data_IF_477462218785
#
_entry.id   IF_477462218785
#
_cell.length_a   1.000
_cell.length_b   1.000
_cell.length_c   1.000
_cell.angle_alpha   90.00
_cell.angle_beta   90.00
_cell.angle_gamma   90.00
#
_symmetry.space_group_name_H-M   'P 1'
#
loop_
_entity.id
_entity.type
_entity.pdbx_description
1 polymer ?
#
# COMPACT_ATOMS: atom_id res chain seq x y z
N UNK A 1 18.66 -3.09 -10.85
CA UNK A 1 19.72 -2.53 -10.39
C UNK A 1 20.58 -3.24 -9.15
N UNK A 2 19.27 -2.36 -8.38
CA UNK A 2 19.69 -2.35 -6.75
C UNK A 2 19.81 -4.20 -6.59
N UNK A 3 18.83 -4.65 -6.30
CA UNK A 3 18.44 -6.27 -6.21
C UNK A 3 19.91 -6.31 -6.77
N UNK A 4 20.41 -6.85 -8.16
CA UNK A 4 20.68 -7.45 -8.59
C UNK A 4 22.34 -7.62 -8.07
N UNK A 5 22.74 -6.11 -7.74
CA UNK A 5 24.04 -5.64 -7.20
C UNK A 5 24.43 -6.25 -5.72
N UNK A 6 23.10 -6.27 -5.02
CA UNK A 6 22.99 -7.02 -3.82
C UNK A 6 22.96 -8.39 -3.81
N UNK A 7 22.74 -9.23 -4.56
CA UNK A 7 22.54 -10.76 -5.17
C UNK A 7 23.55 -10.89 -5.54
N UNK A 8 24.25 -10.22 -6.36
CA UNK A 8 25.93 -10.51 -6.59
C UNK A 8 27.05 -10.79 -5.02
N UNK A 9 26.60 -9.31 -4.43
CA UNK A 9 27.21 -9.29 -3.14
C UNK A 9 27.41 -10.61 -2.42
N UNK A 10 25.88 -11.18 -2.13
CA UNK A 10 25.75 -12.49 -1.53
C UNK A 10 25.76 -13.93 -2.26
N UNK A 11 26.62 -13.40 -3.69
CA UNK A 11 27.02 -15.01 -4.39
C UNK A 11 26.05 -15.67 -4.42
N UNK A 12 24.85 -15.26 -4.62
CA UNK A 12 23.51 -15.60 -4.99
C UNK A 12 23.92 -16.47 -6.96
N UNK A 13 23.84 -17.69 -7.13
CA UNK A 13 24.34 -18.95 -8.31
C UNK A 13 23.17 -17.58 -9.05
N UNK A 14 21.94 -18.15 -9.00
CA UNK A 14 20.79 -17.82 -9.19
C UNK A 14 20.62 -16.35 -9.67
N UNK A 15 21.31 -15.33 -9.70
CA UNK A 15 20.85 -13.88 -9.91
C UNK A 15 19.98 -13.14 -10.49
N UNK A 16 20.40 -13.53 -12.02
CA UNK A 16 19.89 -13.39 -13.07
C UNK A 16 18.39 -13.61 -13.08
N UNK A 17 18.38 -14.79 -13.25
CA UNK A 17 17.22 -15.47 -12.49
C UNK A 17 16.19 -14.78 -11.87
N UNK A 18 16.70 -14.43 -10.62
CA UNK A 18 15.95 -14.00 -9.32
C UNK A 18 15.81 -12.68 -9.40
N UNK A 19 16.16 -12.14 -10.20
CA UNK A 19 16.28 -10.54 -11.09
C UNK A 19 15.07 -10.29 -11.87
N UNK A 20 14.88 -11.87 -12.86
CA UNK A 20 13.45 -12.11 -13.81
C UNK A 20 12.30 -12.18 -12.99
N UNK A 21 12.61 -13.50 -11.69
CA UNK A 21 11.35 -13.43 -11.02
C UNK A 21 11.13 -12.29 -10.42
N UNK A 22 11.72 -11.51 -9.87
CA UNK A 22 11.04 -10.38 -9.26
C UNK A 22 10.16 -9.12 -10.20
N UNK A 23 11.30 -9.15 -11.44
CA UNK A 23 10.55 -8.33 -12.63
C UNK A 23 9.01 -8.47 -12.92
N UNK A 24 8.48 -9.97 -12.83
CA UNK A 24 7.31 -10.15 -13.67
C UNK A 24 6.58 -10.77 -12.01
N UNK A 25 6.82 -9.99 -11.31
CA UNK A 25 6.19 -10.52 -9.92
C UNK A 25 5.10 -8.87 -9.81
N UNK A 26 3.35 -9.62 -9.62
CA UNK A 26 2.47 -8.67 -9.69
C UNK A 26 3.22 -7.72 -8.37
N UNK A 27 3.54 -7.55 -7.40
CA UNK A 27 3.76 -7.13 -6.49
C UNK A 27 4.98 -6.06 -6.74
N UNK A 28 5.82 -6.64 -7.50
CA UNK A 28 7.13 -5.91 -7.85
C UNK A 28 6.64 -4.89 -8.97
N UNK A 29 5.37 -5.27 -10.01
CA UNK A 29 4.98 -4.32 -10.88
C UNK A 29 4.14 -3.44 -10.46
N UNK A 30 2.97 -3.44 -9.08
CA UNK A 30 2.62 -2.82 -8.29
C UNK A 30 3.42 -1.55 -7.80
N UNK A 31 4.78 -1.88 -6.64
CA UNK A 31 5.19 -1.19 -6.23
C UNK A 31 6.07 -0.22 -7.12
N UNK A 32 6.58 -0.43 -8.61
CA UNK A 32 7.29 0.27 -9.48
C UNK A 32 6.14 1.34 -10.56
N UNK A 33 5.12 0.49 -10.61
CA UNK A 33 4.46 1.17 -11.83
C UNK A 33 3.35 1.85 -11.44
N UNK A 34 2.70 2.14 -10.08
CA UNK A 34 1.56 2.70 -9.77
C UNK A 34 2.27 4.28 -8.76
N UNK A 35 1.80 5.58 -8.62
CA UNK A 35 1.97 6.19 -7.69
C UNK A 35 1.40 5.38 -5.98
N UNK A 36 2.26 5.03 -5.56
CA UNK A 36 1.96 4.26 -4.09
C UNK A 36 3.28 5.09 -3.39
N UNK A 37 2.60 5.37 -1.81
CA UNK A 37 3.73 5.50 -0.82
C UNK A 37 4.69 4.80 -0.27
N UNK A 38 5.16 3.11 -0.73
CA UNK A 38 5.91 2.50 -0.45
C UNK A 38 6.71 2.54 -1.19
N UNK A 39 6.64 2.56 -2.63
CA UNK A 39 7.80 2.85 -3.52
C UNK A 39 9.08 3.82 -2.87
N UNK A 40 8.99 5.10 -2.56
CA UNK A 40 9.92 5.67 -2.10
C UNK A 40 11.02 4.53 -1.06
N UNK A 41 9.93 4.83 -0.03
CA UNK A 41 10.92 3.93 1.22
C UNK A 41 11.60 2.63 0.91
N UNK A 42 10.43 1.56 0.19
CA UNK A 42 11.35 0.54 -0.43
C UNK A 42 12.52 0.78 -1.23
N UNK A 43 12.45 1.77 -2.44
CA UNK A 43 13.47 1.48 -2.45
C UNK A 43 14.85 2.43 -1.71
N UNK A 44 14.59 3.73 -0.82
CA UNK A 44 15.56 3.92 -0.03
C UNK A 44 16.32 2.60 1.04
N UNK A 45 15.42 1.83 1.09
CA UNK A 45 15.60 0.88 2.12
C UNK A 45 16.59 0.07 1.26
N UNK A 46 16.20 -0.44 0.09
CA UNK A 46 17.20 -1.39 -0.55
C UNK A 46 18.39 -0.32 -1.00
N UNK A 47 18.49 0.98 -1.49
CA UNK A 47 19.64 1.41 -1.58
C UNK A 47 20.35 1.24 -0.30
N UNK A 48 20.12 2.08 0.78
CA UNK A 48 20.49 1.68 2.13
C UNK A 48 21.22 0.45 2.22
N UNK A 49 20.47 -0.66 2.21
CA UNK A 49 21.45 -2.18 2.44
C UNK A 49 22.51 -2.15 1.35
N UNK A 50 22.37 -1.90 -0.06
CA UNK A 50 23.04 -1.96 -0.93
C UNK A 50 24.19 -0.91 -0.57
N UNK A 51 24.45 -0.01 -0.12
CA UNK A 51 25.47 1.29 0.50
C UNK A 51 26.61 0.72 1.40
N UNK A 52 25.54 0.40 2.40
CA UNK A 52 26.19 -0.48 3.57
C UNK A 52 27.00 -1.61 3.23
N UNK A 53 26.97 -2.40 2.68
CA UNK A 53 27.36 -3.45 1.90
C UNK A 53 28.79 -3.08 1.49
N UNK A 54 29.06 -2.28 1.09
CA UNK A 54 30.37 -1.76 -0.37
C UNK A 54 31.43 -1.42 0.91
N UNK A 55 32.23 -1.43 0.60
CA UNK A 55 34.12 -1.06 1.38
C UNK A 55 33.84 0.48 1.46
N UNK A 56 33.76 1.12 0.43
CA UNK A 56 33.89 2.85 0.80
C UNK A 56 33.15 3.13 1.88
N UNK A 57 34.05 3.91 3.15
CA UNK A 57 33.34 4.82 4.24
C UNK A 57 32.65 6.13 3.74
N UNK A 58 32.21 6.60 2.54
CA UNK A 58 31.36 7.43 1.98
C UNK A 58 30.18 6.95 1.54
N UNK A 59 30.60 6.00 0.72
CA UNK A 59 29.07 4.99 1.09
C UNK A 59 28.27 4.74 1.96
N UNK A 60 29.04 4.20 2.51
CA UNK A 60 28.53 3.44 4.08
C UNK A 60 27.70 5.05 4.73
N UNK A 61 27.93 6.02 4.71
CA UNK A 61 27.60 6.99 5.58
C UNK A 61 26.53 7.54 4.74
N UNK A 62 26.44 7.32 2.96
CA UNK A 62 25.25 7.75 2.27
C UNK A 62 24.09 6.69 2.93
N UNK A 63 24.37 5.14 2.54
CA UNK A 63 23.72 4.21 3.37
C UNK A 63 22.94 4.48 4.85
N UNK A 64 23.62 5.20 5.56
CA UNK A 64 22.96 6.12 6.97
C UNK A 64 21.97 6.92 6.62
N UNK A 65 22.34 8.00 5.93
CA UNK A 65 21.17 8.42 5.56
C UNK A 65 20.09 8.16 4.70
N UNK A 66 20.44 7.31 3.76
CA UNK A 66 18.95 6.73 3.00
C UNK A 66 18.74 5.79 4.64
N UNK A 67 18.76 5.41 5.43
CA UNK A 67 17.55 4.64 6.35
C UNK A 67 17.39 6.05 7.51
N UNK A 68 17.95 7.09 7.23
CA UNK A 68 17.31 8.20 8.75
C UNK A 68 16.72 8.87 7.26
N UNK A 69 16.19 8.79 6.14
CA UNK A 69 14.91 9.52 5.68
C UNK A 69 13.53 8.21 5.27
N UNK A 70 14.34 7.05 5.83
CA UNK A 70 12.92 6.17 5.58
C UNK A 70 12.03 6.73 6.12
N UNK A 71 11.88 6.72 7.76
CA UNK A 71 10.73 7.25 8.42
C UNK A 71 9.73 8.34 8.02
N UNK A 72 10.07 9.36 6.87
CA UNK A 72 9.71 10.21 6.17
C UNK A 72 8.44 9.93 5.23
N UNK A 73 8.69 8.98 4.49
CA UNK A 73 7.87 7.82 3.65
C UNK A 73 7.05 7.13 3.98
N UNK A 74 7.63 6.10 5.23
CA UNK A 74 6.63 5.47 5.48
C UNK A 74 6.97 4.53 6.39
N UNK A 75 6.21 5.30 7.91
CA UNK A 75 6.20 4.58 8.90
C UNK A 75 6.65 2.94 9.24
N UNK A 76 5.76 2.59 8.61
CA UNK A 76 5.84 0.77 8.87
C UNK A 76 6.85 0.08 7.78
N UNK A 77 6.95 0.72 6.50
CA UNK A 77 8.33 -0.17 6.03
C UNK A 77 9.39 0.38 6.95
N UNK A 78 9.61 1.35 7.35
CA UNK A 78 10.76 1.63 8.42
C UNK A 78 10.97 1.02 9.36
N UNK A 79 10.45 0.10 10.20
CA UNK A 79 10.18 -0.42 11.25
C UNK A 79 10.55 -2.05 10.74
N UNK A 80 10.23 -2.28 9.35
CA UNK A 80 10.30 -3.55 9.33
C UNK A 80 12.16 -3.52 8.43
N UNK A 81 12.49 -2.65 8.24
CA UNK A 81 13.83 -2.18 7.51
C UNK A 81 14.80 -2.65 8.63
N UNK A 82 14.72 -1.91 9.43
CA UNK A 82 14.96 -1.47 10.97
C UNK A 82 15.05 -2.71 11.45
N UNK A 83 14.21 -4.39 11.14
CA UNK A 83 14.49 -5.09 12.25
C UNK A 83 15.05 -6.02 10.96
N UNK A 84 15.12 -5.93 9.66
CA UNK A 84 16.16 -6.61 9.12
C UNK A 84 17.20 -6.09 9.11
N UNK A 85 17.76 -5.04 9.08
CA UNK A 85 18.90 -4.56 9.76
C UNK A 85 19.55 -4.74 11.17
N UNK A 86 18.62 -5.18 12.25
CA UNK A 86 19.02 -5.50 13.48
C UNK A 86 19.13 -7.24 13.19
N UNK A 87 18.44 -8.02 12.18
CA UNK A 87 18.59 -9.22 11.89
C UNK A 87 20.10 -9.29 11.66
N UNK A 88 20.32 -8.72 10.09
CA UNK A 88 21.68 -8.44 10.16
C UNK A 88 22.60 -8.16 10.77
N UNK A 89 22.96 -7.40 11.94
CA UNK A 89 23.77 -7.24 13.05
C UNK A 89 23.86 -8.32 13.64
N UNK A 90 22.72 -9.13 14.02
CA UNK A 90 22.99 -10.51 14.89
C UNK A 90 24.12 -11.01 14.00
N UNK A 91 23.63 -11.94 12.81
CA UNK A 91 24.41 -12.54 11.72
C UNK A 91 25.57 -11.98 11.00
N UNK A 92 25.88 -10.72 11.13
CA UNK A 92 27.13 -10.48 10.40
C UNK A 92 28.31 -10.51 10.73
N UNK A 93 29.43 -11.01 10.49
CA UNK A 93 30.89 -10.71 11.20
C UNK A 93 31.46 -9.48 10.95
N UNK A 94 30.76 -8.89 9.90
CA UNK A 94 31.49 -7.37 9.73
C UNK A 94 31.29 -6.36 10.77
N UNK A 95 32.40 -5.20 10.86
CA UNK A 95 32.48 -4.02 11.72
C UNK A 95 31.19 -3.57 11.62
N UNK A 96 30.62 -3.77 12.90
CA UNK A 96 28.97 -3.44 12.99
C UNK A 96 28.61 -1.93 13.70
N UNK A 97 29.71 -0.81 13.45
CA UNK A 97 29.95 0.55 13.89
C UNK A 97 28.92 1.41 12.94
N UNK A 98 28.71 0.81 11.51
CA UNK A 98 27.95 2.07 10.11
C UNK A 98 27.01 1.60 10.54
N UNK A 99 26.00 -0.18 10.88
CA UNK A 99 24.73 -0.84 10.77
C UNK A 99 24.17 -0.18 12.13
N UNK A 100 25.02 -0.15 13.09
CA UNK A 100 24.08 -0.01 14.42
C UNK A 100 23.97 1.59 14.45
N UNK A 101 24.73 2.60 13.88
CA UNK A 101 24.41 4.05 13.68
C UNK A 101 23.51 4.07 12.47
N UNK A 102 23.16 3.48 11.89
CA UNK A 102 22.65 3.85 10.69
C UNK A 102 20.86 3.26 11.68
N UNK A 103 20.89 2.15 12.57
CA UNK A 103 19.89 1.92 13.09
C UNK A 103 19.27 3.20 14.02
N UNK A 104 20.33 3.66 14.83
CA UNK A 104 20.53 4.56 16.06
C UNK A 104 19.88 5.48 15.36
N UNK A 105 20.20 6.03 13.88
CA UNK A 105 19.87 7.54 13.32
C UNK A 105 18.53 7.40 13.02
N UNK A 106 17.99 5.92 12.40
CA UNK A 106 16.77 5.73 12.09
C UNK A 106 15.79 5.52 13.06
N UNK A 107 15.98 5.17 14.14
CA UNK A 107 15.49 5.00 15.49
C UNK A 107 14.84 6.41 16.04
N UNK A 108 16.09 7.31 15.49
CA UNK A 108 16.02 8.83 16.47
C UNK A 108 14.94 9.47 15.44
N UNK A 109 15.17 9.29 13.69
CA UNK A 109 13.94 10.19 12.95
C UNK A 109 12.97 9.50 13.27
N UNK A 110 12.67 8.43 13.40
CA UNK A 110 11.26 7.90 13.76
C UNK A 110 10.80 8.45 14.92
N UNK A 111 11.55 8.50 16.24
CA UNK A 111 11.14 9.07 17.12
C UNK A 111 10.65 10.68 17.06
N UNK A 112 11.58 11.29 16.11
CA UNK A 112 11.10 12.58 15.77
C UNK A 112 9.59 13.17 14.99
N UNK A 113 9.63 11.94 14.18
CA UNK A 113 8.34 11.48 13.58
C UNK A 113 7.28 11.41 14.20
N UNK A 114 7.34 10.33 15.05
CA UNK A 114 6.20 10.47 16.35
C UNK A 114 6.18 11.14 16.73
N UNK A 115 6.95 12.20 17.68
CA UNK A 115 6.64 13.26 18.55
C UNK A 115 6.07 14.26 17.97
N UNK A 116 6.50 14.29 16.38
CA UNK A 116 4.99 15.39 15.34
C UNK A 116 3.91 15.15 15.06
N UNK A 117 4.14 13.50 15.12
CA UNK A 117 2.64 13.42 14.79
C UNK A 117 1.35 13.46 16.05
N UNK A 118 2.16 13.16 17.34
CA UNK A 118 1.68 13.28 18.50
C UNK A 118 0.90 14.33 18.81
N UNK A 119 2.13 15.38 18.75
CA UNK A 119 1.72 17.24 19.10
C UNK A 119 0.78 17.58 18.26
N UNK A 120 0.56 17.38 17.10
CA UNK A 120 -0.42 17.73 16.01
C UNK A 120 -1.56 17.15 15.36
N UNK A 121 -1.29 16.10 15.51
CA UNK A 121 -2.62 15.36 15.26
C UNK A 121 -3.68 15.37 16.06
N UNK A 122 -3.45 15.47 17.68
CA UNK A 122 -4.61 15.65 18.80
C UNK A 122 -5.55 14.66 18.93
N UNK A 123 -5.89 14.08 17.86
CA UNK A 123 -6.27 12.55 17.80
C UNK A 123 -5.80 11.41 17.88
N UNK A 124 -6.08 10.27 18.93
CA UNK A 124 -5.92 9.11 19.19
C UNK A 124 -5.14 8.71 18.09
N UNK A 125 -3.80 8.55 18.08
CA UNK A 125 -3.47 7.94 17.05
C UNK A 125 -3.71 6.26 16.94
N UNK A 126 -5.06 6.03 16.36
CA UNK A 126 -5.27 4.26 16.22
C UNK A 126 -4.45 4.23 15.26
N UNK A 127 -2.93 3.59 15.67
CA UNK A 127 -2.39 3.28 14.53
C UNK A 127 -2.57 2.09 14.16
N UNK A 128 -3.51 1.94 13.90
CA UNK A 128 -4.48 0.78 13.17
C UNK A 128 -3.19 -0.38 13.42
N UNK A 129 -3.21 -0.76 14.75
CA UNK A 129 -2.48 -1.91 15.15
C UNK A 129 -3.63 -2.83 15.66
N UNK A 130 -4.85 -2.83 14.78
CA UNK A 130 -5.91 -4.14 15.01
C UNK A 130 -5.09 -5.55 14.34
N UNK A 131 -4.18 -6.14 15.77
CA UNK A 131 -3.70 -6.73 16.11
C UNK A 131 -4.73 -8.48 15.34
N UNK A 132 -4.88 -8.90 14.31
CA UNK A 132 -5.74 -10.01 14.03
C UNK A 132 -7.11 -9.24 13.77
N UNK A 133 -7.53 -8.26 13.27
CA UNK A 133 -8.36 -8.05 12.90
C UNK A 133 -8.83 -8.97 11.61
N UNK A 134 -7.87 -9.00 10.49
CA UNK A 134 -8.24 -9.66 9.08
C UNK A 134 -8.13 -11.14 9.84
N UNK A 135 -9.43 -11.87 9.41
CA UNK A 135 -10.09 -13.04 9.25
C UNK A 135 -9.01 -13.43 8.07
N UNK A 136 -8.38 -14.79 8.53
CA UNK A 136 -7.63 -15.66 7.41
C UNK A 136 -7.86 -15.47 6.02
N UNK A 137 -9.31 -15.45 5.37
CA UNK A 137 -9.99 -15.25 4.60
C UNK A 137 -9.32 -14.32 3.95
N UNK A 138 -9.72 -12.83 4.73
CA UNK A 138 -9.50 -11.64 4.16
C UNK A 138 -7.64 -11.74 3.48
N UNK A 139 -7.21 -12.36 4.72
CA UNK A 139 -5.79 -12.07 4.71
C UNK A 139 -5.33 -13.04 3.15
N UNK A 140 -5.70 -13.95 3.16
CA UNK A 140 -5.61 -14.72 1.61
C UNK A 140 -5.87 -14.54 0.45
N UNK A 141 -6.97 -13.53 0.51
CA UNK A 141 -7.53 -12.56 -0.33
C UNK A 141 -6.47 -11.34 -0.28
N UNK A 142 -5.92 -10.94 0.38
CA UNK A 142 -5.00 -10.03 0.21
C UNK A 142 -3.41 -10.28 -0.36
N UNK A 143 -3.03 -11.60 -0.20
CA UNK A 143 -1.87 -11.91 -0.19
C UNK A 143 -1.99 -12.35 -1.80
N UNK A 144 -2.48 -13.17 -2.47
CA UNK A 144 -3.10 -13.89 -3.64
C UNK A 144 -3.58 -12.87 -4.28
N UNK A 145 -2.61 -12.63 -5.50
CA UNK A 145 -3.37 -11.28 -6.77
C UNK A 145 -4.51 -12.44 -7.31
N UNK A 146 -4.45 -13.20 -8.13
CA UNK A 146 -5.06 -14.24 -8.50
C UNK A 146 -6.63 -13.77 -7.93
N UNK A 147 -7.00 -13.48 -6.30
CA UNK A 147 -8.48 -12.90 -5.78
C UNK A 147 -8.27 -11.75 -5.66
N UNK A 148 -8.15 -10.79 -6.04
CA UNK A 148 -8.34 -9.72 -6.94
C UNK A 148 -7.80 -8.29 -6.03
N UNK A 149 -6.59 -9.02 -4.97
CA UNK A 149 -5.76 -7.82 -4.18
C UNK A 149 -5.10 -6.76 -4.98
N UNK A 150 -5.28 -5.51 -4.42
CA UNK A 150 -4.26 -4.68 -4.86
C UNK A 150 -2.91 -5.19 -5.50
N UNK A 151 -1.95 -5.87 -4.83
CA UNK A 151 -0.84 -6.30 -4.84
C UNK A 151 -0.51 -7.42 -4.18
N UNK A 152 -0.02 -8.69 -5.14
CA UNK A 152 -0.28 -9.86 -4.46
C UNK A 152 0.86 -10.90 -5.34
N UNK A 153 0.83 -11.78 -4.10
CA UNK A 153 1.88 -13.16 -5.59
C UNK A 153 0.98 -13.59 -5.99
N UNK A 154 1.69 -14.56 -7.11
CA UNK A 154 0.66 -15.48 -8.13
C UNK A 154 1.02 -16.53 -7.29
N UNK A 155 0.29 -17.47 -7.25
CA UNK A 155 -0.03 -18.75 -6.41
C UNK A 155 1.07 -19.97 -7.45
N UNK A 156 1.77 -19.26 -7.99
CA UNK A 156 2.40 -20.40 -8.82
C UNK A 156 4.06 -20.02 -8.53
N UNK A 157 4.08 -18.48 -8.37
CA UNK A 157 5.28 -17.64 -7.63
C UNK A 157 5.36 -18.30 -6.10
N UNK A 158 4.07 -18.60 -5.54
CA UNK A 158 4.34 -19.43 -4.29
C UNK A 158 4.57 -20.96 -4.28
N UNK A 159 4.04 -21.68 -4.94
CA UNK A 159 4.99 -22.89 -5.18
C UNK A 159 6.17 -22.86 -5.22
N UNK A 160 6.42 -22.39 -6.46
CA UNK A 160 8.04 -22.16 -6.55
C UNK A 160 8.83 -21.61 -5.53
N UNK A 161 8.03 -21.03 -4.75
CA UNK A 161 8.95 -20.25 -2.98
C UNK A 161 9.38 -21.51 -2.64
N UNK A 162 8.29 -22.16 -2.05
CA UNK A 162 8.44 -23.22 -1.51
C UNK A 162 9.40 -24.54 -1.99
N UNK A 163 9.01 -25.54 -3.26
CA UNK A 163 10.28 -25.75 -3.79
C UNK A 163 11.72 -24.83 -3.68
N UNK A 164 11.90 -23.51 -3.45
CA UNK A 164 13.26 -23.00 -3.27
C UNK A 164 13.56 -23.59 -1.98
N UNK A 165 12.60 -23.26 -0.78
CA UNK A 165 12.53 -23.41 0.22
C UNK A 165 13.37 -24.45 0.64
N UNK A 166 12.84 -25.83 0.18
CA UNK A 166 13.22 -27.20 0.17
C UNK A 166 14.21 -27.22 -0.27
N UNK A 167 14.93 -26.84 -1.49
CA UNK A 167 16.38 -26.85 -1.76
C UNK A 167 17.04 -26.55 -1.40
N UNK A 168 17.25 -25.38 -0.33
CA UNK A 168 18.09 -24.32 1.03
C UNK A 168 17.92 -25.23 2.54
N UNK A 169 16.68 -26.02 2.53
CA UNK A 169 16.75 -26.14 3.48
C UNK A 169 17.92 -27.01 4.29
N UNK A 170 18.78 -28.10 3.74
CA UNK A 170 19.37 -28.65 4.20
C UNK A 170 20.67 -28.04 4.32
N UNK A 171 20.91 -26.81 3.64
CA UNK A 171 22.03 -25.56 3.90
C UNK A 171 21.81 -24.66 4.99
N UNK A 172 20.24 -24.40 5.51
CA UNK A 172 19.97 -23.33 6.71
C UNK A 172 20.58 -22.65 7.08
N UNK A 173 21.18 -23.30 8.18
CA UNK A 173 22.99 -22.68 8.30
C UNK A 173 23.78 -21.81 7.99
N UNK A 174 23.69 -22.50 6.11
CA UNK A 174 24.55 -21.36 5.91
C UNK A 174 24.24 -20.01 5.54
N UNK A 175 23.21 -19.85 5.85
CA UNK A 175 22.44 -18.28 5.56
C UNK A 175 21.37 -18.43 6.57
N UNK A 176 21.51 -17.77 7.66
CA UNK A 176 20.11 -17.86 8.86
C UNK A 176 20.28 -16.22 9.22
N UNK A 177 20.64 -15.50 8.62
CA UNK A 177 20.22 -14.16 7.93
C UNK A 177 19.33 -14.15 7.58
N UNK A 178 19.16 -15.10 6.14
CA UNK A 178 17.76 -15.22 4.89
C UNK A 178 16.73 -15.73 5.32
N UNK A 179 17.39 -16.88 5.91
CA UNK A 179 16.19 -17.65 6.65
C UNK A 179 15.33 -17.03 7.69
N UNK A 180 15.88 -16.66 8.88
CA UNK A 180 15.22 -15.50 9.88
C UNK A 180 14.88 -14.46 9.57
N UNK A 181 15.33 -13.46 8.47
CA UNK A 181 14.40 -12.07 7.64
C UNK A 181 13.24 -12.75 7.28
N UNK A 182 12.92 -14.02 6.74
CA UNK A 182 11.59 -14.52 5.97
C UNK A 182 10.94 -15.08 6.73
N UNK A 183 11.33 -15.52 7.71
CA UNK A 183 10.72 -15.95 8.98
C UNK A 183 9.67 -15.06 9.63
N UNK A 184 10.95 -13.60 9.55
CA UNK A 184 9.67 -12.27 10.73
C UNK A 184 9.26 -12.07 9.58
N UNK A 185 9.20 -12.21 8.37
CA UNK A 185 8.61 -11.25 7.22
C UNK A 185 7.40 -11.37 7.09
N UNK A 186 7.16 -13.10 7.42
CA UNK A 186 6.08 -13.92 7.35
C UNK A 186 5.28 -13.47 8.23
N UNK A 187 5.63 -13.38 9.23
CA UNK A 187 4.95 -13.39 10.35
C UNK A 187 4.63 -12.05 10.77
N UNK A 188 4.88 -10.55 10.02
CA UNK A 188 4.97 -9.46 10.07
C UNK A 188 3.09 -9.27 9.03
N UNK A 189 3.58 -10.26 7.73
CA UNK A 189 2.71 -10.43 7.08
C UNK A 189 1.56 -10.41 7.66
N UNK A 190 1.18 -11.29 8.43
CA UNK A 190 -0.10 -11.30 9.36
C UNK A 190 -0.17 -9.79 10.05
N UNK A 191 0.14 -9.49 10.49
CA UNK A 191 -0.18 -7.85 10.96
C UNK A 191 -0.08 -7.22 9.94
N UNK A 192 0.41 -6.74 8.97
CA UNK A 192 0.16 -5.72 7.46
C UNK A 192 0.55 -6.49 6.59
N UNK A 193 -0.45 -6.03 5.35
CA UNK A 193 0.26 -6.94 3.64
C UNK A 193 0.96 -6.07 3.41
N UNK A 194 1.48 -5.02 3.27
CA UNK A 194 2.28 -4.00 3.07
C UNK A 194 3.88 -4.95 3.26
N UNK A 195 4.11 -5.38 4.17
CA UNK A 195 5.27 -6.05 4.84
C UNK A 195 5.44 -7.17 3.16
N UNK A 196 4.62 -7.31 2.53
CA UNK A 196 4.90 -8.17 1.12
C UNK A 196 6.07 -7.23 0.05
N UNK A 197 5.95 -5.77 -0.10
CA UNK A 197 6.69 -5.20 -0.83
C UNK A 197 8.47 -5.32 -0.24
N UNK A 198 8.60 -5.62 0.86
CA UNK A 198 10.37 -5.87 1.30
C UNK A 198 10.07 -7.33 1.10
N UNK A 199 9.25 -8.59 1.15
CA UNK A 199 9.48 -9.80 1.39
C UNK A 199 9.57 -10.37 -0.25
N UNK A 200 9.33 -9.68 -1.50
CA UNK A 200 8.87 -10.05 -2.70
C UNK A 200 10.73 -10.86 -3.27
N UNK A 201 11.96 -9.18 -2.52
CA UNK A 201 13.29 -9.36 -3.14
C UNK A 201 13.50 -10.87 -2.34
N UNK A 202 13.32 -11.12 -1.37
CA UNK A 202 13.90 -12.58 -0.38
C UNK A 202 13.23 -13.68 -1.03
N UNK A 203 11.40 -14.10 -1.83
CA UNK A 203 10.33 -14.77 -2.13
C UNK A 203 11.08 -15.00 -4.14
N UNK A 204 11.73 -13.87 -4.25
CA UNK A 204 12.38 -13.89 -5.91
C UNK A 204 13.67 -14.80 -5.65
N UNK A 205 14.69 -14.68 -5.10
CA UNK A 205 15.47 -15.43 -4.82
C UNK A 205 15.04 -16.67 -4.69
N UNK A 206 14.18 -17.07 -4.12
CA UNK A 206 13.97 -18.62 -3.23
C UNK A 206 12.67 -19.22 -4.75
N UNK A 207 12.33 -18.43 -4.98
CA UNK A 207 11.83 -19.06 -6.30
C UNK A 207 12.35 -19.14 -7.80
N UNK A 208 13.38 -18.26 -7.70
CA UNK A 208 14.45 -18.59 -8.78
C UNK A 208 15.34 -20.09 -8.36
N UNK A 209 15.52 -20.35 -7.50
CA UNK A 209 15.87 -21.45 -6.83
C UNK A 209 15.11 -22.79 -6.76
N UNK A 210 13.97 -22.70 -6.47
CA UNK A 210 12.79 -23.67 -6.46
C UNK A 210 12.79 -23.74 -7.93
N UNK A 211 12.55 -22.92 -9.27
CA UNK A 211 12.49 -23.19 -10.34
C UNK A 211 14.00 -23.97 -11.21
N UNK A 212 14.79 -23.62 -10.39
CA UNK A 212 16.38 -23.78 -10.92
C UNK A 212 16.24 -25.97 -10.25
N UNK A 213 15.76 -25.65 -9.33
CA UNK A 213 16.25 -27.03 -8.86
C UNK A 213 15.00 -28.07 -9.24
N UNK A 214 13.85 -27.56 -9.79
CA UNK A 214 13.21 -28.72 -10.54
C UNK A 214 13.87 -28.70 -12.29
N UNK A 215 14.23 -27.78 -12.84
CA UNK A 215 15.20 -27.85 -13.90
C UNK A 215 16.40 -29.12 -13.86
N UNK A 216 17.28 -29.07 -12.72
CA UNK A 216 18.69 -29.54 -12.67
C UNK A 216 18.14 -30.91 -11.68
N UNK A 217 16.89 -31.24 -11.49
CA UNK A 217 16.79 -32.44 -10.62
C UNK A 217 16.36 -33.76 -11.96
N UNK A 218 17.26 -34.77 -11.62
CA UNK A 218 16.45 -35.65 -12.72
C UNK A 218 15.25 -36.16 -12.59
N UNK A 219 14.66 -36.44 -13.69
CA UNK A 219 13.34 -36.88 -13.67
C UNK A 219 13.74 -38.40 -14.88
N UNK A 220 12.65 -39.63 -14.27
CA UNK A 220 12.36 -40.61 -14.59
C UNK A 220 11.53 -40.39 -16.07
N UNK A 221 11.22 -39.59 -15.98
CA UNK A 221 10.52 -39.20 -17.59
C UNK A 221 10.61 -37.71 -18.25
N UNK A 222 11.32 -37.42 -19.39
CA UNK A 222 11.55 -36.02 -19.61
C UNK A 222 10.60 -35.09 -20.30
N UNK A 223 9.34 -36.08 -20.28
CA UNK A 223 8.08 -35.51 -21.50
C UNK A 223 7.43 -35.02 -19.66
N UNK A 224 7.44 -35.42 -18.72
CA UNK A 224 7.09 -34.95 -17.25
C UNK A 224 7.67 -34.01 -16.70
N UNK A 225 8.86 -33.74 -16.84
CA UNK A 225 9.82 -32.70 -16.56
C UNK A 225 9.27 -31.37 -16.93
N UNK A 226 9.07 -31.23 -19.22
CA UNK A 226 9.34 -30.25 -19.83
C UNK A 226 7.50 -29.90 -19.71
N UNK A 227 6.64 -31.00 -19.73
CA UNK A 227 5.13 -30.10 -19.21
C UNK A 227 4.69 -29.26 -17.99
N UNK A 228 5.49 -30.06 -16.64
CA UNK A 228 5.85 -29.27 -15.31
C UNK A 228 6.83 -27.95 -16.06
N UNK A 229 7.30 -28.07 -16.22
CA UNK A 229 7.89 -26.72 -16.17
C UNK A 229 7.83 -25.22 -17.34
N UNK A 230 6.83 -26.30 -18.36
CA UNK A 230 6.07 -25.30 -19.18
C UNK A 230 4.70 -24.98 -18.26
N UNK A 231 3.97 -25.36 -17.57
CA UNK A 231 2.65 -25.33 -16.71
C UNK A 231 3.22 -24.25 -15.75
N UNK A 232 4.35 -24.48 -15.11
CA UNK A 232 5.10 -23.61 -14.10
C UNK A 232 5.57 -22.29 -15.01
N UNK A 233 6.07 -22.24 -16.11
CA UNK A 233 6.08 -20.92 -16.62
C UNK A 233 5.17 -20.27 -17.23
N UNK A 234 3.76 -20.90 -17.72
CA UNK A 234 3.16 -20.56 -18.66
C UNK A 234 1.97 -19.61 -16.97
N UNK A 235 2.25 -20.71 -16.15
CA UNK A 235 1.76 -20.12 -14.88
C UNK A 235 2.33 -18.78 -14.12
N UNK A 236 3.34 -18.52 -14.10
CA UNK A 236 4.14 -17.54 -13.84
C UNK A 236 3.36 -15.82 -14.86
N UNK A 237 3.51 -16.41 -16.03
CA UNK A 237 3.05 -14.94 -16.88
C UNK A 237 1.65 -14.84 -17.00
N UNK A 238 0.82 -16.23 -16.57
CA UNK A 238 -0.61 -15.67 -16.68
C UNK A 238 -0.33 -14.66 -15.19
N UNK A 239 0.03 -15.22 -14.38
CA UNK A 239 -0.12 -14.29 -12.85
C UNK A 239 -0.01 -12.84 -12.94
N UNK A 240 1.35 -12.50 -14.00
CA UNK A 240 1.62 -11.22 -14.24
C UNK A 240 0.46 -10.38 -15.14
N UNK A 241 0.03 -11.27 -16.47
CA UNK A 241 -1.09 -10.97 -17.08
C UNK A 241 -2.65 -10.40 -16.51
N UNK A 242 -2.66 -11.21 -15.91
CA UNK A 242 -4.04 -11.12 -14.59
C UNK A 242 -3.73 -10.08 -13.67
N UNK A 243 -2.89 -9.94 -13.45
CA UNK A 243 -2.70 -8.57 -12.46
C UNK A 243 -2.76 -7.33 -13.02
N UNK A 244 -2.23 -7.16 -14.44
CA UNK A 244 -2.15 -6.10 -15.31
C UNK A 244 -3.43 -5.85 -15.82
N UNK A 245 -4.19 -6.70 -15.74
CA UNK A 245 -5.62 -6.39 -16.48
C UNK A 245 -6.31 -5.76 -15.21
N UNK A 246 -6.19 -6.35 -14.11
CA UNK A 246 -7.09 -6.14 -13.18
C UNK A 246 -6.50 -4.21 -12.59
N UNK A 247 -4.85 -4.38 -12.56
CA UNK A 247 -4.58 -3.24 -12.52
C UNK A 247 -5.12 -1.77 -13.43
N UNK A 248 -5.50 -2.41 -14.28
CA UNK A 248 -5.76 -1.27 -15.61
C UNK A 248 -7.25 -0.48 -15.61
N UNK A 249 -8.23 -2.14 -15.14
CA UNK A 249 -9.44 -1.63 -14.66
C UNK A 249 -9.84 -0.93 -13.06
N UNK A 250 -8.03 -0.61 -12.23
CA UNK A 250 -8.48 -0.10 -10.85
C UNK A 250 -8.67 1.14 -11.08
N UNK A 251 -9.09 1.96 -9.87
CA UNK A 251 -9.69 3.52 -9.85
C UNK A 251 -8.45 4.47 -10.59
N UNK A 252 -8.28 5.40 -10.66
CA UNK A 252 -9.54 5.78 -11.48
C UNK A 252 -10.21 5.23 -12.40
N UNK A 253 -11.21 4.87 -13.03
CA UNK A 253 -11.97 4.69 -13.66
C UNK A 253 -12.69 5.95 -14.83
N UNK A 254 -12.42 5.64 -16.18
CA UNK A 254 -12.96 7.21 -16.91
C UNK A 254 -13.83 7.71 -16.44
N UNK A 255 -14.85 6.95 -16.04
CA UNK A 255 -16.19 7.74 -15.16
C UNK A 255 -16.27 8.43 -13.82
N UNK A 256 -15.02 8.05 -12.97
CA UNK A 256 -13.94 9.09 -12.06
C UNK A 256 -13.38 10.50 -12.96
N UNK A 257 -12.44 9.70 -13.72
CA UNK A 257 -11.74 10.92 -14.36
C UNK A 257 -13.03 11.95 -15.24
N UNK A 258 -14.10 11.63 -15.65
CA UNK A 258 -14.68 12.71 -16.46
C UNK A 258 -15.58 13.63 -14.83
N UNK A 259 -15.77 12.90 -14.07
CA UNK A 259 -16.54 13.86 -12.49
C UNK A 259 -15.57 14.35 -11.91
N UNK A 260 -13.94 14.32 -12.09
CA UNK A 260 -13.25 15.14 -11.33
C UNK A 260 -13.27 16.19 -12.45
N UNK A 261 -12.78 15.63 -14.01
CA UNK A 261 -12.56 17.16 -15.13
C UNK A 261 -13.64 18.01 -14.63
N UNK A 262 -15.10 17.26 -14.56
CA UNK A 262 -16.02 18.13 -14.88
C UNK A 262 -16.16 19.06 -13.03
N UNK A 263 -16.09 18.49 -12.20
CA UNK A 263 -15.50 19.26 -10.67
C UNK A 263 -14.60 20.79 -10.76
N UNK A 264 -13.41 20.24 -11.66
CA UNK A 264 -11.95 20.97 -11.82
C UNK A 264 -12.50 22.20 -12.98
N UNK A 265 -13.85 21.98 -13.39
CA UNK A 265 -14.54 23.73 -14.17
C UNK A 265 -15.54 24.38 -12.85
N UNK A 266 -15.87 23.58 -12.08
CA UNK A 266 -16.19 24.36 -10.98
C UNK A 266 -15.90 25.59 -9.88
N UNK A 267 -16.44 26.50 -9.40
CA UNK A 267 -15.88 27.78 -8.34
C UNK A 267 -14.76 26.35 -7.45
N UNK A 268 -13.67 26.36 -7.22
CA UNK A 268 -12.89 26.11 -6.00
C UNK A 268 -14.04 26.07 -4.56
N UNK A 269 -14.20 24.91 -4.14
CA UNK A 269 -14.73 25.10 -3.08
C UNK A 269 -13.76 23.68 -2.15
N UNK A 270 -14.92 23.30 -0.70
CA UNK A 270 -14.77 22.08 -0.35
C UNK A 270 -15.97 21.12 -1.03
N UNK A 271 -15.16 19.86 -1.40
CA UNK A 271 -16.10 19.02 -1.33
C UNK A 271 -15.92 17.90 -0.74
N UNK A 272 -17.06 17.16 -0.56
CA UNK A 272 -17.82 16.15 0.85
C UNK A 272 -17.17 14.59 -0.23
N UNK A 273 -16.26 13.81 0.09
CA UNK A 273 -16.59 12.72 0.13
C UNK A 273 -15.76 11.68 0.71
N UNK A 274 -15.97 10.04 -0.30
CA UNK A 274 -14.91 9.15 1.15
C UNK A 274 -13.78 10.12 1.22
N UNK A 275 -13.10 9.63 2.14
CA UNK A 275 -11.93 9.99 2.42
C UNK A 275 -10.41 9.70 1.45
N UNK A 276 -10.86 7.68 0.85
CA UNK A 276 -9.94 7.85 0.13
C UNK A 276 -10.13 8.43 -1.55
N UNK A 277 -11.08 9.27 -1.46
CA UNK A 277 -11.43 10.32 -2.84
C UNK A 277 -10.44 11.48 -2.45
N UNK A 278 -10.11 12.29 -1.22
CA UNK A 278 -9.87 13.49 -1.05
C UNK A 278 -8.32 13.75 -1.47
N UNK A 279 -7.52 12.63 -2.13
CA UNK A 279 -6.46 12.95 -3.08
C UNK A 279 -6.55 13.22 -4.20
N UNK A 280 -8.05 12.67 -4.59
CA UNK A 280 -8.35 13.01 -6.00
C UNK A 280 -8.40 14.56 -6.29
N UNK A 281 -9.82 14.59 -5.59
CA UNK A 281 -9.64 16.16 -5.13
C UNK A 281 -8.77 17.10 -4.75
N UNK A 282 -7.95 17.00 -4.12
CA UNK A 282 -6.43 17.57 -4.00
C UNK A 282 -5.74 18.12 -5.41
N UNK A 283 -5.39 16.72 -6.09
CA UNK A 283 -5.44 16.65 -7.26
C UNK A 283 -5.75 17.67 -8.57
N UNK A 284 -7.02 17.59 -8.40
CA UNK A 284 -7.65 18.94 -9.32
C UNK A 284 -7.90 20.44 -8.68
N UNK A 285 -6.84 20.90 -7.80
CA UNK A 285 -6.93 21.81 -6.67
C UNK A 285 -8.50 21.95 -6.17
N UNK A 286 -9.26 21.11 -5.56
CA UNK A 286 -10.08 21.28 -4.93
C UNK A 286 -9.87 21.01 -3.17
N UNK A 287 -10.93 21.63 -2.52
CA UNK A 287 -10.44 21.46 -0.69
C UNK A 287 -11.20 20.26 -0.67
N UNK A 288 -10.59 19.02 0.14
CA UNK A 288 -11.63 18.56 0.76
C UNK A 288 -12.09 18.26 1.87
N UNK A 289 -12.59 17.65 2.81
CA UNK A 289 -12.96 17.70 4.28
C UNK A 289 -11.85 16.71 4.69
N UNK A 290 -11.94 15.43 4.59
CA UNK A 290 -11.15 14.74 5.14
C UNK A 290 -9.98 13.79 4.24
N UNK A 291 -8.70 13.62 3.91
CA UNK A 291 -8.47 12.19 3.29
C UNK A 291 -7.64 11.41 4.05
N UNK A 292 -7.01 10.05 3.50
CA UNK A 292 -6.71 9.22 4.27
C UNK A 292 -5.18 9.77 4.72
N UNK A 293 -4.44 10.93 4.82
CA UNK A 293 -3.15 10.81 5.14
C UNK A 293 -3.86 12.47 6.27
N UNK A 294 -4.52 12.05 7.65
CA UNK A 294 -5.19 12.52 8.22
C UNK A 294 -4.00 12.51 9.32
N UNK A 295 -3.00 11.98 9.46
CA UNK A 295 -2.23 12.84 10.56
C UNK A 295 -1.40 14.48 10.26
N UNK A 296 -1.76 14.90 9.03
CA UNK A 296 -1.41 16.15 8.92
C UNK A 296 -2.83 16.91 9.19
N UNK A 297 -3.74 16.45 9.19
CA UNK A 297 -4.77 17.08 9.20
C UNK A 297 -5.77 17.47 10.73
N UNK A 298 -6.29 19.08 10.85
CA UNK A 298 -6.17 19.36 11.83
C UNK A 298 -7.52 19.01 12.57
N UNK A 299 -7.55 18.42 13.59
CA UNK A 299 -8.77 17.88 14.53
C UNK A 299 -9.20 16.43 13.64
N UNK A 300 -8.49 15.89 12.88
CA UNK A 300 -8.79 14.48 12.08
C UNK A 300 -9.96 13.79 12.78
N UNK A 301 -9.71 13.38 14.20
CA UNK A 301 -10.85 12.39 15.07
C UNK A 301 -12.10 12.93 14.69
N UNK A 302 -12.12 14.61 15.03
CA UNK A 302 -13.51 14.92 14.80
C UNK A 302 -14.28 14.72 13.39
N UNK A 303 -12.99 15.79 12.50
CA UNK A 303 -13.59 15.75 11.22
C UNK A 303 -13.85 13.98 10.55
N UNK A 304 -13.30 12.84 10.90
CA UNK A 304 -14.27 11.72 11.00
C UNK A 304 -15.43 11.06 11.55
N UNK A 305 -15.71 11.62 13.13
CA UNK A 305 -17.01 11.55 13.69
C UNK A 305 -17.95 12.34 12.74
N UNK A 306 -17.60 13.32 12.59
CA UNK A 306 -18.33 14.71 11.73
C UNK A 306 -18.68 14.02 10.48
N UNK A 307 -17.77 13.47 9.62
CA UNK A 307 -18.05 12.86 8.16
C UNK A 307 -19.08 11.69 8.46
N UNK A 308 -18.58 10.29 9.56
CA UNK A 308 -19.54 9.31 10.04
C UNK A 308 -20.61 9.95 9.91
N UNK A 309 -21.07 10.92 10.85
CA UNK A 309 -22.28 10.77 11.04
C UNK A 309 -23.09 11.88 9.90
N UNK A 310 -22.39 12.82 8.99
CA UNK A 310 -23.13 13.25 8.36
C UNK A 310 -23.16 12.09 6.94
N UNK A 311 -22.92 10.80 6.52
CA UNK A 311 -22.77 9.96 5.86
C UNK A 311 -24.46 9.26 6.15
N UNK A 312 -24.32 9.11 7.52
CA UNK A 312 -25.80 8.56 8.48
C UNK A 312 -26.99 8.85 8.40
N UNK A 313 -26.94 10.20 9.02
CA UNK A 313 -27.55 10.92 9.28
C UNK A 313 -28.79 11.75 8.20
N UNK A 314 -30.52 11.18 8.57
CA UNK A 314 -31.29 11.67 8.03
C UNK A 314 -32.11 13.11 8.52
N UNK A 315 -31.28 13.37 9.01
CA UNK A 315 -31.98 14.86 10.17
C UNK A 315 -30.61 16.09 9.06
N UNK A 316 -31.75 16.83 8.21
CA UNK A 316 -31.38 17.59 7.77
C UNK A 316 -30.42 18.89 8.26
N UNK A 317 -31.79 19.17 9.83
CA UNK A 317 -30.60 19.90 10.78
C UNK A 317 -29.34 19.96 11.20
N UNK A 318 -28.89 18.47 11.49
CA UNK A 318 -27.69 17.69 11.88
C UNK A 318 -26.96 18.29 10.58
N UNK A 319 -27.56 17.41 9.51
CA UNK A 319 -26.21 17.55 8.17
C UNK A 319 -25.96 18.67 7.56
N UNK A 320 -27.02 20.06 7.76
CA UNK A 320 -25.98 21.31 7.80
C UNK A 320 -25.49 22.57 8.59
N UNK A 321 -25.66 21.84 9.99
CA UNK A 321 -24.78 21.90 11.22
C UNK A 321 -23.45 21.68 10.66
N UNK A 322 -22.90 20.11 10.07
CA UNK A 322 -21.96 19.77 9.57
C UNK A 322 -21.13 20.42 8.26
N UNK A 323 -22.43 20.24 7.19
CA UNK A 323 -22.01 21.09 5.84
C UNK A 323 -21.25 22.26 6.06
N UNK A 324 -22.13 23.27 7.43
CA UNK A 324 -21.58 24.59 7.07
C UNK A 324 -20.39 24.23 8.23
N UNK A 325 -20.26 24.15 9.15
CA UNK A 325 -18.58 24.00 9.89
C UNK A 325 -17.26 23.79 9.08
N UNK A 326 -17.91 22.90 8.01
CA UNK A 326 -16.79 23.27 6.79
C UNK A 326 -16.56 23.49 5.48
N UNK A 327 -17.68 24.37 5.39
CA UNK A 327 -18.39 24.83 4.24
C UNK A 327 -18.03 24.06 3.24
N UNK A 328 -18.86 23.44 2.89
CA UNK A 328 -18.82 22.17 1.84
C UNK A 328 -20.35 22.98 0.81
N UNK A 329 -19.19 22.53 -0.42
CA UNK A 329 -20.00 23.49 -1.62
C UNK A 329 -20.93 21.94 -2.37
N UNK A 330 -19.93 21.96 -2.79
CA UNK A 330 -20.01 20.12 -3.07
C UNK A 330 -19.82 18.73 -2.47
N UNK A 331 -21.15 17.76 -2.96
CA UNK A 331 -21.11 16.45 -2.37
C UNK A 331 -20.38 15.63 -3.85
N UNK A 332 -19.45 14.53 -3.99
CA UNK A 332 -19.21 13.78 -5.19
C UNK A 332 -19.41 12.33 -4.68
N UNK A 333 -20.08 11.69 -5.05
CA UNK A 333 -20.40 10.34 -4.74
C UNK A 333 -20.48 9.38 -5.91
N UNK A 334 -19.52 8.51 -5.72
CA UNK A 334 -19.52 7.17 -6.70
C UNK A 334 -20.20 5.79 -6.25
N UNK A 335 -19.91 5.40 -7.41
CA UNK A 335 -21.05 3.86 -6.81
C UNK A 335 -20.25 2.66 -6.14
N UNK A 336 -18.74 3.14 -5.65
CA UNK A 336 -17.90 2.28 -5.30
C UNK A 336 -18.41 2.36 -3.84
N UNK A 337 -18.35 3.58 -3.80
CA UNK A 337 -18.64 4.16 -1.47
C UNK A 337 -20.09 3.96 -1.31
N UNK A 338 -20.97 4.41 -2.65
CA UNK A 338 -22.04 4.28 -1.92
C UNK A 338 -22.14 2.74 -1.77
N UNK A 339 -22.09 2.09 -2.70
CA UNK A 339 -22.40 0.45 -1.94
C UNK A 339 -22.06 0.08 -1.04
N UNK A 340 -20.85 0.87 -0.27
CA UNK A 340 -19.98 0.14 0.96
C UNK A 340 -20.22 1.23 2.28
N UNK A 341 -20.80 2.01 2.07
CA UNK A 341 -21.51 2.87 3.14
C UNK A 341 -23.25 2.99 3.04
N UNK A 342 -23.73 3.10 2.26
CA UNK A 342 -25.10 2.86 2.34
C UNK A 342 -25.80 1.41 1.64
N UNK A 343 -26.94 0.81 2.26
CA UNK A 343 -27.51 -0.43 1.78
C UNK A 343 -28.59 -0.36 0.79
N UNK A 344 -29.09 1.38 0.27
CA UNK A 344 -30.71 1.58 0.09
C UNK A 344 -30.19 2.77 -0.28
N UNK A 345 -30.87 2.92 -1.97
CA UNK A 345 -30.09 4.56 -2.46
C UNK A 345 -31.25 5.70 -1.81
N UNK A 346 -32.21 5.28 -0.39
CA UNK A 346 -32.55 6.30 0.08
C UNK A 346 -32.35 5.91 1.65
N UNK A 347 -31.16 5.70 2.08
CA UNK A 347 -30.12 5.31 3.39
C UNK A 347 -28.94 7.02 3.66
N UNK A 348 -29.39 6.67 4.83
CA UNK A 348 -28.66 8.39 5.71
C UNK A 348 -28.83 9.55 4.87
N UNK A 349 -27.46 10.12 4.17
CA UNK A 349 -27.09 11.41 3.31
C UNK A 349 -28.30 11.12 1.97
N UNK A 350 -28.03 9.73 1.45
CA UNK A 350 -28.75 10.10 -0.31
C UNK A 350 -30.29 10.43 0.43
N UNK A 351 -30.91 10.25 1.33
CA UNK A 351 -32.22 10.75 1.64
C UNK A 351 -32.44 12.26 2.02
N UNK A 352 -31.67 12.83 1.90
CA UNK A 352 -31.54 14.21 2.36
C UNK A 352 -31.30 14.86 1.01
N UNK A 353 -30.24 14.45 0.10
CA UNK A 353 -29.55 14.37 -0.94
C UNK A 353 -30.99 14.55 -1.92
N UNK A 354 -31.99 13.66 -2.16
CA UNK A 354 -32.71 12.83 -3.25
C UNK A 354 -34.23 14.27 -2.93
N UNK A 355 -34.61 14.20 -1.49
CA UNK A 355 -35.49 15.05 -0.86
C UNK A 355 -35.72 16.14 -0.20
N UNK A 356 -34.81 17.08 -0.27
CA UNK A 356 -34.19 18.41 0.41
C UNK A 356 -34.33 19.29 -1.03
N UNK A 357 -35.03 20.18 -1.02
CA UNK A 357 -34.66 21.20 -2.19
C UNK A 357 -33.12 22.11 -1.85
N UNK A 358 -32.91 22.07 -0.68
CA UNK A 358 -31.27 23.01 -0.45
C UNK A 358 -30.09 22.04 -1.36
N UNK A 359 -30.40 20.80 -1.82
CA UNK A 359 -29.38 20.11 -3.22
C UNK A 359 -30.10 20.25 -4.34
N UNK A 360 -28.53 20.10 -5.16
CA UNK A 360 -29.10 20.17 -6.45
C UNK A 360 -28.00 19.33 -7.22
N UNK A 361 -28.44 18.32 -8.00
CA UNK A 361 -27.71 17.17 -8.90
C UNK A 361 -27.15 18.06 -9.97
N UNK A 362 -25.77 18.45 -9.90
CA UNK A 362 -25.44 19.22 -11.25
C UNK A 362 -24.39 18.18 -12.55
N UNK A 363 -24.36 16.54 -11.98
CA UNK A 363 -24.06 16.38 -12.68
C UNK A 363 -24.40 14.62 -11.71
N UNK A 364 -24.56 13.25 -13.21
CA UNK A 364 -24.81 12.30 -12.77
C UNK A 364 -24.58 11.56 -14.08
N UNK A 365 -23.53 10.69 -14.29
CA UNK A 365 -23.34 9.85 -15.46
C UNK A 365 -22.47 8.58 -14.72
N UNK A 366 -23.36 7.31 -15.51
CA UNK A 366 -22.49 6.21 -14.95
C UNK A 366 -22.49 6.02 -13.66
N UNK A 367 -21.63 6.20 -12.90
CA UNK A 367 -21.11 5.70 -11.49
C UNK A 367 -20.21 6.81 -10.54
N UNK A 368 -20.97 8.03 -10.85
CA UNK A 368 -20.16 9.32 -10.79
C UNK A 368 -21.54 10.31 -10.48
N UNK A 369 -21.93 10.31 -8.89
CA UNK A 369 -22.78 11.99 -8.75
C UNK A 369 -22.35 12.96 -8.09
N UNK A 370 -22.58 14.25 -8.48
CA UNK A 370 -22.14 15.45 -7.85
C UNK A 370 -23.52 16.52 -7.72
N UNK A 371 -23.67 16.95 -6.55
CA UNK A 371 -24.51 17.55 -5.89
C UNK A 371 -23.77 18.57 -5.80
N UNK A 372 -24.84 19.74 -5.69
CA UNK A 372 -24.12 21.30 -5.36
C UNK A 372 -25.01 21.24 -4.31
N UNK A 373 -24.56 22.23 -3.11
CA UNK A 373 -25.36 22.58 -2.01
C UNK A 373 -25.66 24.41 -2.22
N UNK A 374 -26.94 24.04 -2.62
CA UNK A 374 -28.02 25.69 -2.55
C UNK A 374 -27.83 26.36 -1.34
N UNK A 375 -27.87 26.15 -0.34
CA UNK A 375 -28.26 26.89 0.87
C UNK A 375 -29.48 27.31 0.62
N UNK A 376 -30.70 27.58 1.59
CA UNK A 376 -32.01 28.29 1.97
C UNK A 376 -31.22 29.41 2.07
N UNK A 377 -31.06 30.11 1.31
CA UNK A 377 -31.71 31.53 1.55
C UNK A 377 -32.54 31.92 2.64
N UNK A 378 -32.05 32.24 4.27
CA UNK A 378 -32.79 32.39 5.48
C UNK A 378 -34.13 32.33 5.32
N UNK A 379 -34.74 31.32 5.25
CA UNK A 379 -36.49 31.22 5.73
C UNK A 379 -36.37 31.37 7.14
N UNK A 380 -36.06 32.56 7.53
CA UNK A 380 -35.63 32.20 9.26
C UNK A 380 -36.67 33.66 9.73
N UNK A 381 -37.31 34.01 8.25
CA UNK A 381 -38.29 35.30 8.56
C UNK A 381 -39.64 34.93 8.19
N UNK A 382 -40.32 34.95 9.12
CA UNK A 382 -41.67 34.31 9.25
C UNK A 382 -42.41 32.71 9.27
N UNK A 383 -42.40 32.44 10.58
CA UNK A 383 -44.12 31.60 10.60
C UNK A 383 -43.88 32.06 12.76
#
# INVERSE_FOLDING_TARGET
MVFYKISKNYKIKQKNLASLMLIISPTFIYLFSSLNKYFFAVFLGMTGFYLLLLKSNFLKSLGIICFGLLPLFNFFISIVCLILLGIYLLFSKDKKTYHLTAAIFSLFTLALYFSYLKVNSHAALNLGFSLFENSFNSLLKQIFSEFGSKFGLGIFYSILFFYGLISVWKRKYQNLFIFFSVSVLIILLFIKPETLFILIFFIAIYTAKGLSYIFNKPWSNNTLKFLTILTLSCGLIFSTISFTKESINSQPTPDIMYGLNYLNHQPKAVVLSHPERGKMLNYIGMKNVMDTEYAFAPDAGQRWKDIQKLFHTRDEKEAFEIIDKYNIKYIWIDNYFKNQIWSYNEDGLLFILKYSPSFKLIYNQDNVMIWKVIAKEKSLNTF
#
